data_IF_314908687785
#
_entry.id   IF_314908687785
#
_cell.length_a   1.000
_cell.length_b   1.000
_cell.length_c   1.000
_cell.angle_alpha   90.00
_cell.angle_beta   90.00
_cell.angle_gamma   90.00
#
_symmetry.space_group_name_H-M   'P 1'
#
loop_
_entity.id
_entity.type
_entity.pdbx_description
1 polymer ?
#
# COMPACT_ATOMS: atom_id res chain seq x y z
N UNK A 1 15.32 11.69 -2.57
CA UNK A 1 16.31 11.24 -4.03
C UNK A 1 15.00 11.98 -5.04
N UNK A 2 15.00 11.90 -5.85
CA UNK A 2 14.44 12.59 -7.19
C UNK A 2 14.57 11.53 -8.01
N UNK A 3 13.30 10.95 -8.60
CA UNK A 3 12.67 10.02 -9.67
C UNK A 3 11.18 11.00 -10.57
N UNK A 4 10.98 10.20 -11.49
CA UNK A 4 9.87 10.70 -12.23
C UNK A 4 8.69 9.25 -12.35
N UNK A 5 7.70 10.15 -12.64
CA UNK A 5 6.30 8.94 -12.34
C UNK A 5 6.28 8.26 -13.91
N UNK A 6 6.65 7.18 -14.03
CA UNK A 6 5.89 6.34 -15.31
C UNK A 6 4.43 5.85 -15.25
N UNK A 7 4.22 5.48 -13.89
CA UNK A 7 2.82 5.45 -13.63
C UNK A 7 2.17 5.77 -12.59
N UNK A 8 0.59 6.07 -12.74
CA UNK A 8 -0.31 6.66 -11.50
C UNK A 8 -1.24 5.80 -11.88
N UNK A 9 -1.55 5.17 -10.62
CA UNK A 9 -2.93 4.57 -9.95
C UNK A 9 -4.56 5.57 -9.87
N UNK A 10 -5.35 4.97 -9.98
CA UNK A 10 -6.38 5.54 -9.33
C UNK A 10 -6.43 6.07 -7.97
N UNK A 11 -7.33 6.93 -7.87
CA UNK A 11 -6.75 7.09 -5.88
C UNK A 11 -7.39 5.92 -5.19
N UNK A 12 -7.19 5.98 -4.41
CA UNK A 12 -7.35 4.51 -3.51
C UNK A 12 -8.99 4.90 -2.76
N UNK A 13 -9.39 3.86 -2.45
CA UNK A 13 -10.94 3.45 -1.88
C UNK A 13 -10.48 3.28 -0.87
N UNK A 14 -11.90 3.68 0.19
CA UNK A 14 -11.61 2.99 1.63
C UNK A 14 -12.07 1.68 1.64
N UNK A 15 -11.68 0.92 1.98
CA UNK A 15 -12.59 -0.40 2.73
C UNK A 15 -11.29 -1.50 1.66
N UNK A 16 -10.76 -0.56 0.10
CA UNK A 16 -10.30 -1.67 -0.85
C UNK A 16 -8.85 -1.22 -1.19
N UNK A 17 -7.71 -2.52 -1.15
CA UNK A 17 -7.02 -2.56 -1.82
C UNK A 17 -7.35 -2.79 -3.51
N UNK A 18 -6.96 -1.62 -4.57
CA UNK A 18 -7.77 -1.94 -5.42
C UNK A 18 -6.43 -2.75 -6.32
N UNK A 19 -7.65 -3.72 -7.46
CA UNK A 19 -6.42 -4.65 -8.27
C UNK A 19 -5.81 -4.00 -8.98
N UNK A 20 -5.57 -2.95 -9.69
CA UNK A 20 -4.67 -1.88 -10.13
C UNK A 20 -3.50 -1.26 -9.51
N UNK A 21 -3.65 -1.64 -8.13
CA UNK A 21 -2.83 -1.27 -7.09
C UNK A 21 -1.95 -2.26 -7.23
N UNK A 22 -2.37 -3.46 -6.49
CA UNK A 22 -1.92 -5.01 -6.96
C UNK A 22 -0.90 -4.75 -8.17
N UNK A 23 -1.45 -5.06 -9.43
CA UNK A 23 -0.86 -5.18 -10.60
C UNK A 23 0.20 -3.92 -10.86
N UNK A 24 0.10 -2.70 -10.31
CA UNK A 24 0.91 -1.61 -10.34
C UNK A 24 2.01 -2.12 -9.41
N UNK A 25 1.78 -2.87 -8.20
CA UNK A 25 3.49 -3.15 -7.30
C UNK A 25 3.09 -4.62 -7.72
N UNK A 26 3.22 -4.79 -8.74
CA UNK A 26 4.16 -6.17 -9.84
C UNK A 26 3.89 -6.99 -8.40
N UNK A 27 1.95 -7.71 -7.79
CA UNK A 27 1.84 -8.23 -6.80
C UNK A 27 1.29 -9.64 -7.16
N UNK A 28 1.92 -10.90 -7.86
CA UNK A 28 0.39 -11.99 -8.46
C UNK A 28 0.21 -12.68 -7.08
N UNK A 29 -1.51 -12.59 -7.26
CA UNK A 29 -2.29 -13.65 -6.12
C UNK A 29 -1.93 -15.08 -5.83
N UNK A 30 -1.04 -15.78 -7.44
CA UNK A 30 -0.90 -17.20 -7.68
C UNK A 30 0.69 -17.31 -6.69
N UNK A 31 1.55 -16.03 -6.29
CA UNK A 31 2.75 -16.43 -5.27
C UNK A 31 2.80 -16.96 -4.06
N UNK A 32 3.54 -17.20 -3.45
CA UNK A 32 4.10 -17.15 -2.06
C UNK A 32 3.98 -16.62 -1.46
N UNK A 33 4.58 -15.04 -1.93
CA UNK A 33 5.29 -13.94 -1.87
C UNK A 33 4.81 -12.97 -2.09
N UNK A 34 4.91 -11.66 -1.28
CA UNK A 34 4.55 -10.56 -1.91
C UNK A 34 5.79 -9.20 -1.97
N UNK A 35 5.50 -8.27 -2.67
CA UNK A 35 6.76 -7.85 -3.24
C UNK A 35 6.93 -6.72 -1.94
N UNK A 36 8.43 -6.39 -1.45
CA UNK A 36 8.62 -5.56 -0.67
C UNK A 36 8.53 -4.43 -0.50
N UNK A 37 8.85 -3.67 -2.06
CA UNK A 37 8.42 -2.45 -2.99
C UNK A 37 7.40 -2.03 -2.29
N UNK A 38 6.21 -3.02 -2.67
CA UNK A 38 5.07 -2.74 -2.62
C UNK A 38 4.07 -2.24 -1.19
N UNK A 39 4.77 -3.77 -0.27
CA UNK A 39 3.43 -3.68 1.09
C UNK A 39 3.70 -2.76 2.12
N UNK A 40 5.22 -2.94 1.84
CA UNK A 40 5.70 -1.95 3.21
C UNK A 40 5.06 -0.01 2.96
N UNK A 41 5.39 -0.20 1.18
CA UNK A 41 4.50 1.55 0.65
C UNK A 41 2.97 1.36 1.02
N UNK A 42 2.55 0.47 0.92
CA UNK A 42 1.16 0.56 1.52
C UNK A 42 0.86 0.66 2.71
N UNK A 43 1.61 0.77 3.79
CA UNK A 43 1.89 0.76 5.28
C UNK A 43 3.19 2.42 5.77
N UNK A 44 3.18 2.59 4.35
CA UNK A 44 4.35 3.90 4.69
C UNK A 44 5.84 3.66 5.44
N UNK A 45 5.91 2.04 6.03
CA UNK A 45 7.39 1.38 6.23
C UNK A 45 6.80 1.74 7.85
N UNK A 46 5.46 2.09 8.33
CA UNK A 46 5.61 1.53 10.07
C UNK A 46 4.80 0.50 10.43
N UNK A 47 4.57 -0.22 11.57
CA UNK A 47 3.54 -0.70 12.34
C UNK A 47 2.83 0.32 13.13
N UNK A 48 2.20 -0.48 14.34
CA UNK A 48 1.62 -0.02 15.38
C UNK A 48 1.87 0.96 15.91
N UNK A 49 1.70 2.08 16.39
CA UNK A 49 2.17 3.19 17.14
C UNK A 49 3.33 3.55 16.24
N UNK A 50 3.69 3.71 15.66
CA UNK A 50 4.84 4.44 14.18
C UNK A 50 6.08 3.37 14.64
N UNK A 51 5.79 2.67 15.19
CA UNK A 51 7.39 1.30 15.25
C UNK A 51 7.47 1.02 13.95
N UNK A 52 8.31 0.48 13.27
CA UNK A 52 8.90 -0.08 12.31
C UNK A 52 7.99 -1.15 11.69
N UNK A 53 7.46 -0.96 10.15
CA UNK A 53 7.27 -2.36 9.75
C UNK A 53 6.98 -3.93 9.64
N UNK A 54 6.26 -4.61 10.79
CA UNK A 54 7.21 -5.59 10.99
C UNK A 54 7.26 -6.88 9.51
N UNK A 55 7.88 -7.56 9.91
CA UNK A 55 8.08 -8.34 8.66
C UNK A 55 6.57 -9.36 8.53
N UNK A 56 5.94 -9.81 9.76
CA UNK A 56 4.64 -10.23 9.11
C UNK A 56 3.03 -9.69 8.42
N UNK A 57 3.76 -8.17 8.59
CA UNK A 57 2.57 -7.72 7.25
C UNK A 57 2.70 -8.08 5.91
N UNK A 58 3.73 -8.94 5.20
CA UNK A 58 4.16 -9.14 4.34
C UNK A 58 3.31 -10.83 4.09
N UNK A 59 2.79 -11.52 4.97
CA UNK A 59 2.26 -12.90 5.06
C UNK A 59 0.54 -12.11 5.59
N UNK A 60 0.21 -11.24 6.52
CA UNK A 60 -1.16 -10.65 6.74
C UNK A 60 -1.46 -9.73 4.96
N UNK A 61 -0.45 -9.45 4.10
CA UNK A 61 -0.84 -9.02 2.86
C UNK A 61 -1.28 -10.12 1.94
N UNK A 62 -0.51 -11.18 2.32
CA UNK A 62 -1.22 -12.13 1.29
C UNK A 62 -2.00 -12.50 1.38
N UNK A 63 -1.98 -12.63 2.76
CA UNK A 63 -3.44 -13.74 3.40
C UNK A 63 -4.85 -12.58 2.92
N UNK A 64 -4.48 -11.22 2.99
CA UNK A 64 -6.01 -10.65 2.58
C UNK A 64 -5.78 -10.56 0.88
N UNK A 65 -4.87 -11.02 -0.36
CA UNK A 65 -5.04 -11.38 -1.62
C UNK A 65 -5.54 -11.96 -1.65
N UNK A 66 -5.70 -13.73 -0.80
CA UNK A 66 -6.54 -14.80 -1.19
C UNK A 66 -7.89 -14.41 -0.44
N UNK A 67 -8.11 -13.85 -0.02
CA UNK A 67 -9.67 -13.29 0.12
C UNK A 67 -10.13 -12.44 -0.66
N UNK A 68 -9.31 -11.83 -1.46
CA UNK A 68 -9.79 -10.65 -2.43
C UNK A 68 -8.70 -11.20 -4.00
N UNK A 69 -9.35 -12.80 -4.35
CA UNK A 69 -8.98 -12.59 -5.69
C UNK A 69 -9.22 -11.88 -6.91
N UNK A 70 -10.61 -10.98 -6.97
CA UNK A 70 -10.59 -9.83 -7.69
C UNK A 70 -10.35 -8.55 -7.22
N UNK A 71 -9.31 -8.18 -6.47
CA UNK A 71 -8.82 -7.00 -5.84
C UNK A 71 -9.96 -6.06 -5.11
N UNK A 72 -11.26 -6.17 -4.59
CA UNK A 72 -12.14 -5.50 -4.52
C UNK A 72 -12.68 -5.94 -3.15
N UNK A 73 -12.43 -6.88 -2.04
CA UNK A 73 -12.54 -7.76 -0.88
C UNK A 73 -12.61 -5.95 0.14
N UNK A 74 -14.05 -5.97 1.08
CA UNK A 74 -14.16 -5.48 2.13
C UNK A 74 -13.25 -5.98 3.29
N UNK A 75 -12.50 -4.76 3.35
CA UNK A 75 -11.72 -5.29 4.34
C UNK A 75 -12.17 -5.19 6.23
N UNK A 76 -13.45 -4.51 5.74
CA UNK A 76 -14.43 -4.60 7.10
C UNK A 76 -14.72 -6.14 7.56
N UNK A 77 -14.73 -7.47 6.55
CA UNK A 77 -14.71 -8.51 7.17
C UNK A 77 -13.82 -9.24 8.18
N UNK A 78 -11.96 -8.37 7.63
CA UNK A 78 -11.14 -8.68 8.56
C UNK A 78 -11.26 -7.89 9.79
N UNK A 79 -11.78 -6.45 9.91
CA UNK A 79 -12.26 -5.68 11.21
C UNK A 79 -13.14 -6.86 11.85
N UNK A 80 -13.93 -7.21 11.48
CA UNK A 80 -15.12 -7.56 12.38
C UNK A 80 -14.60 -9.45 13.01
N UNK A 81 -13.59 -9.66 12.59
CA UNK A 81 -13.30 -11.47 13.18
C UNK A 81 -12.01 -10.82 14.33
N UNK A 82 -11.63 -9.46 15.12
CA UNK A 82 -11.36 -9.58 16.06
C UNK A 82 -12.00 -8.94 17.29
N UNK A 83 -12.15 -9.66 17.98
CA UNK A 83 -13.31 -9.38 19.36
C UNK A 83 -12.18 -9.17 20.86
N UNK A 84 -11.07 -9.35 20.78
CA UNK A 84 -10.14 -9.53 21.82
C UNK A 84 -8.82 -8.71 21.61
N UNK A 85 -8.07 -9.13 20.47
CA UNK A 85 -6.81 -8.45 20.24
C UNK A 85 -6.75 -8.45 18.85
N UNK A 86 -6.04 -7.22 18.26
CA UNK A 86 -6.23 -7.20 16.67
C UNK A 86 -5.28 -7.91 16.41
N UNK A 87 -5.68 -8.86 15.20
CA UNK A 87 -4.88 -9.57 14.52
C UNK A 87 -3.59 -8.99 13.50
N UNK A 88 -2.81 -9.45 13.30
CA UNK A 88 -1.73 -8.97 12.64
C UNK A 88 -1.81 -8.49 11.43
N UNK A 89 -3.40 -9.39 10.71
CA UNK A 89 -3.90 -8.99 9.50
C UNK A 89 -4.67 -7.85 9.82
N UNK A 90 -4.99 -7.53 11.06
CA UNK A 90 -5.69 -6.34 11.03
C UNK A 90 -5.41 -5.50 11.18
N UNK A 91 -3.92 -5.48 12.13
CA UNK A 91 -3.02 -4.25 11.87
C UNK A 91 -2.16 -3.27 10.74
N UNK A 92 -2.28 -4.67 9.86
CA UNK A 92 -1.47 -4.22 8.91
C UNK A 92 -2.77 -3.31 7.71
N UNK A 93 -3.89 -3.98 8.09
CA UNK A 93 -5.15 -3.30 7.21
C UNK A 93 -5.63 -2.29 7.51
N UNK A 94 -5.59 -1.83 9.30
CA UNK A 94 -5.78 -0.62 9.81
C UNK A 94 -4.43 0.52 9.16
N UNK A 95 -3.39 0.18 9.25
CA UNK A 95 -2.02 0.52 8.46
C UNK A 95 -2.29 1.27 7.17
N UNK A 96 -2.88 0.30 6.47
CA UNK A 96 -3.35 1.09 4.92
C UNK A 96 -3.82 1.40 4.82
N UNK A 97 -5.18 1.31 5.69
CA UNK A 97 -6.41 2.78 5.55
C UNK A 97 -5.79 4.27 5.86
N UNK A 98 -5.27 4.02 6.91
CA UNK A 98 -4.96 5.12 7.74
C UNK A 98 -3.83 5.81 6.36
N UNK A 99 -2.55 5.25 5.69
CA UNK A 99 -1.97 5.58 4.79
C UNK A 99 -2.59 5.98 3.71
N UNK A 100 -3.00 5.31 3.02
CA UNK A 100 -3.92 5.35 1.28
C UNK A 100 -4.38 6.34 1.30
N UNK A 101 -5.17 6.86 2.31
CA UNK A 101 -6.22 7.37 1.98
C UNK A 101 -6.50 9.21 1.44
N UNK A 102 -7.08 9.97 0.30
CA UNK A 102 -7.19 10.68 -0.40
C UNK A 102 -5.59 10.45 -1.14
N UNK A 103 -4.58 9.61 -1.51
CA UNK A 103 -3.66 8.93 -2.34
C UNK A 103 -3.47 8.35 -3.66
N UNK A 104 -2.95 8.27 -4.59
CA UNK A 104 -2.80 7.80 -5.54
C UNK A 104 -1.26 6.65 -4.93
N UNK A 105 -1.42 5.81 -6.18
CA UNK A 105 -0.18 4.82 -6.08
C UNK A 105 0.74 5.21 -7.00
N UNK A 106 1.80 5.61 -6.72
CA UNK A 106 2.84 5.60 -8.49
C UNK A 106 3.52 4.44 -8.59
N UNK A 107 4.29 4.22 -9.24
CA UNK A 107 5.54 3.61 -9.87
C UNK A 107 6.91 4.65 -10.71
N UNK A 108 7.80 4.94 -10.20
CA UNK A 108 8.85 5.72 -10.91
C UNK A 108 9.59 4.97 -11.58
N UNK A 109 10.09 5.96 -13.07
CA UNK A 109 10.17 5.19 -14.32
C UNK A 109 11.87 4.78 -13.96
N UNK A 110 12.81 5.29 -13.09
CA UNK A 110 14.13 4.79 -13.51
C UNK A 110 14.34 3.64 -12.30
N UNK A 111 13.66 3.49 -10.87
CA UNK A 111 13.98 3.03 -9.94
C UNK A 111 12.98 1.73 -9.80
N UNK A 112 11.77 1.86 -10.72
CA UNK A 112 10.56 1.13 -10.37
C UNK A 112 9.91 1.34 -9.06
N UNK A 113 10.23 2.05 -8.33
CA UNK A 113 9.96 2.48 -7.04
C UNK A 113 8.23 2.58 -6.79
N UNK A 114 7.65 1.60 -5.88
CA UNK A 114 6.49 2.18 -5.91
C UNK A 114 6.26 3.45 -4.35
N UNK A 115 5.36 4.28 -4.59
CA UNK A 115 5.04 5.35 -3.96
C UNK A 115 3.76 6.08 -3.46
N UNK A 116 3.51 6.63 -2.66
CA UNK A 116 2.16 7.30 -2.57
C UNK A 116 1.96 9.23 -2.61
N UNK A 117 1.33 9.33 -3.48
CA UNK A 117 0.83 10.91 -3.62
C UNK A 117 -0.59 11.70 -3.36
N UNK A 118 -0.39 12.62 -3.46
CA UNK A 118 -1.68 13.67 -2.90
C UNK A 118 -2.51 12.84 -3.96
N UNK A 119 -4.01 13.05 -4.13
CA UNK A 119 -4.76 12.63 -5.02
C UNK A 119 -4.96 13.68 -5.90
N UNK A 120 -4.21 14.40 -5.54
CA UNK A 120 -3.98 16.22 -6.87
C UNK A 120 -3.19 15.67 -7.57
N UNK A 121 -1.89 15.11 -7.01
CA UNK A 121 -1.15 15.02 -8.54
C UNK A 121 -1.30 14.40 -9.80
N UNK A 122 -0.30 14.96 -10.65
CA UNK A 122 -0.39 14.56 -12.22
C UNK A 122 0.94 15.08 -12.82
N UNK A 123 1.29 13.93 -14.01
CA UNK A 123 2.65 13.90 -14.46
C UNK A 123 3.51 14.04 -13.93
N UNK A 124 4.19 14.81 -12.85
CA UNK A 124 5.46 15.08 -12.47
C UNK A 124 5.40 14.80 -10.57
N UNK A 125 5.47 14.13 -9.86
CA UNK A 125 5.56 14.05 -8.62
C UNK A 125 7.14 12.98 -8.36
N UNK A 126 7.88 13.82 -7.24
CA UNK A 126 8.55 13.28 -6.90
C UNK A 126 8.79 12.21 -5.65
N UNK A 127 9.30 11.10 -6.10
CA UNK A 127 8.90 9.58 -5.34
C UNK A 127 9.91 9.48 -4.49
N UNK A 128 9.54 9.72 -2.89
CA UNK A 128 10.48 9.51 -2.07
C UNK A 128 10.19 8.15 -1.49
N UNK A 129 11.01 7.15 -1.87
CA UNK A 129 10.74 5.74 -1.60
C UNK A 129 10.70 5.59 -0.05
N UNK A 130 10.08 5.21 0.80
CA UNK A 130 9.77 4.58 1.98
C UNK A 130 10.15 5.96 3.38
N UNK A 131 10.18 7.28 2.70
CA UNK A 131 10.41 8.22 3.52
C UNK A 131 9.45 9.03 3.46
N UNK A 132 8.67 9.63 4.46
CA UNK A 132 7.45 10.80 4.41
C UNK A 132 8.58 12.25 3.99
N UNK A 133 9.36 11.86 3.82
CA UNK A 133 10.28 13.44 3.65
C UNK A 133 9.88 14.09 2.05
N UNK A 134 8.82 15.91 2.29
CA UNK A 134 8.78 16.55 1.37
C UNK A 134 8.05 16.31 0.06
N UNK A 135 7.06 15.95 -0.63
CA UNK A 135 6.61 16.04 -1.81
C UNK A 135 6.60 17.67 -2.60
N UNK A 136 7.50 18.31 -2.90
CA UNK A 136 7.50 19.61 -3.11
C UNK A 136 7.04 19.10 -4.39
N UNK A 137 5.61 20.16 -5.19
CA UNK A 137 5.61 20.27 -6.65
C UNK A 137 6.37 21.59 -7.17
N UNK A 138 7.02 21.19 -8.11
CA UNK A 138 7.57 22.10 -8.42
C UNK A 138 6.84 23.08 -9.58
#
# INVERSE_FOLDING_TARGET
>A
MVDTISKLGLVAKVGIILQEWVELGQCDGASETVPEGFWRTLVADRGPHGSPAPSRYSRAFLYYLRLSPTGNTNTNRLMAESEIEPSPAVNFVQRVHSVKRNRKLLVSETKKYEGLVPMTAEGEAVAAGYHEEQFELR
#
